data_IF_475058749152
#
_entry.id   IF_475058749152
#
_cell.length_a   1.000
_cell.length_b   1.000
_cell.length_c   1.000
_cell.angle_alpha   90.00
_cell.angle_beta   90.00
_cell.angle_gamma   90.00
#
_symmetry.space_group_name_H-M   'P 1'
#
loop_
_entity.id
_entity.type
_entity.pdbx_description
1 polymer ?
#
# COMPACT_ATOMS: atom_id res chain seq x y z
N UNK A 1 -61.49 42.24 -55.12
CA UNK A 1 -60.55 42.37 -53.41
C UNK A 1 -60.72 40.82 -53.36
N UNK A 2 -59.38 40.83 -53.38
CA UNK A 2 -58.82 39.08 -53.26
C UNK A 2 -57.96 39.51 -51.93
N UNK A 3 -58.28 38.51 -50.79
CA UNK A 3 -57.56 38.54 -49.91
C UNK A 3 -56.44 37.15 -49.77
N UNK A 4 -55.39 37.28 -49.66
CA UNK A 4 -54.23 36.36 -49.78
C UNK A 4 -53.57 36.04 -49.09
N UNK A 5 -54.17 34.97 -48.01
CA UNK A 5 -53.39 34.50 -46.57
C UNK A 5 -52.36 34.34 -46.77
N UNK A 6 -50.81 34.79 -46.25
CA UNK A 6 -49.89 34.03 -45.95
C UNK A 6 -49.61 32.85 -45.24
N UNK A 7 -49.76 31.89 -45.01
CA UNK A 7 -49.23 31.30 -44.22
C UNK A 7 -47.55 31.14 -44.00
N UNK A 8 -46.91 31.12 -42.51
CA UNK A 8 -45.78 31.30 -42.32
C UNK A 8 -45.45 29.97 -41.33
N UNK A 9 -45.52 29.15 -42.25
CA UNK A 9 -44.37 27.70 -41.52
C UNK A 9 -43.55 28.36 -40.54
N UNK A 10 -43.71 28.24 -39.57
CA UNK A 10 -42.14 28.55 -38.24
C UNK A 10 -41.65 27.16 -38.33
N UNK A 11 -40.51 26.53 -38.78
CA UNK A 11 -39.73 25.30 -38.49
C UNK A 11 -38.87 25.67 -36.92
N UNK A 12 -39.68 24.98 -35.99
CA UNK A 12 -38.71 25.17 -34.95
C UNK A 12 -37.44 23.86 -35.07
N UNK A 13 -36.30 24.30 -35.30
CA UNK A 13 -35.39 23.26 -34.99
C UNK A 13 -35.07 23.09 -33.74
N UNK A 14 -34.94 21.37 -33.51
CA UNK A 14 -34.83 20.94 -32.24
C UNK A 14 -33.16 20.83 -32.37
N UNK A 15 -32.83 21.65 -31.35
CA UNK A 15 -30.80 21.45 -31.63
C UNK A 15 -31.10 20.29 -30.35
N UNK A 16 -30.42 19.26 -29.90
CA UNK A 16 -30.69 18.18 -28.93
C UNK A 16 -29.02 18.71 -28.95
N UNK A 17 -28.94 19.43 -27.66
CA UNK A 17 -27.66 19.49 -27.10
C UNK A 17 -27.27 18.00 -26.26
N UNK A 18 -26.28 17.28 -27.14
CA UNK A 18 -25.77 15.85 -26.22
C UNK A 18 -24.73 16.70 -25.53
N UNK A 19 -25.33 17.11 -24.16
CA UNK A 19 -23.81 17.15 -23.16
C UNK A 19 -23.31 16.18 -22.78
N UNK A 20 -21.80 16.13 -23.52
CA UNK A 20 -21.11 15.11 -23.38
C UNK A 20 -20.34 15.45 -21.69
N UNK A 21 -20.71 14.81 -20.57
CA UNK A 21 -20.12 14.65 -19.89
C UNK A 21 -18.85 14.53 -20.00
N UNK A 22 -18.48 15.39 -19.71
CA UNK A 22 -16.64 15.39 -19.84
C UNK A 22 -16.22 14.59 -18.23
N UNK A 23 -16.17 13.83 -17.62
CA UNK A 23 -15.58 13.70 -16.28
C UNK A 23 -14.51 13.98 -16.77
N UNK A 24 -14.08 15.09 -15.76
CA UNK A 24 -12.73 15.15 -15.45
C UNK A 24 -11.30 14.09 -14.87
N UNK A 25 -10.80 13.47 -15.33
CA UNK A 25 -10.10 12.58 -14.21
C UNK A 25 -9.34 13.25 -13.33
N UNK A 26 -9.36 12.50 -12.34
CA UNK A 26 -9.01 13.08 -11.16
C UNK A 26 -7.33 12.53 -11.21
N UNK A 27 -6.47 13.79 -10.72
CA UNK A 27 -5.49 13.77 -10.90
C UNK A 27 -4.47 12.15 -10.04
N UNK A 28 -4.98 11.02 -9.55
CA UNK A 28 -4.41 9.97 -8.63
C UNK A 28 -4.88 9.24 -10.46
N UNK A 29 -5.95 9.34 -11.06
CA UNK A 29 -6.28 8.60 -12.13
C UNK A 29 -5.21 8.61 -13.12
N UNK A 30 -4.81 9.97 -13.60
CA UNK A 30 -3.94 10.28 -14.39
C UNK A 30 -2.39 9.67 -14.11
N UNK A 31 -2.00 10.04 -12.89
CA UNK A 31 -1.13 9.37 -12.55
C UNK A 31 -0.90 7.74 -12.73
N UNK A 32 -2.27 6.99 -12.39
CA UNK A 32 -2.39 5.36 -12.38
C UNK A 32 -2.10 5.45 -13.90
N UNK A 33 -2.79 6.13 -15.18
CA UNK A 33 -2.86 5.61 -16.34
C UNK A 33 -1.39 5.75 -17.42
N UNK A 34 -0.19 6.85 -16.43
CA UNK A 34 1.16 7.06 -16.41
C UNK A 34 1.89 5.98 -16.48
N UNK A 35 1.17 5.37 -15.00
CA UNK A 35 2.61 4.42 -14.42
C UNK A 35 2.04 2.91 -15.12
N UNK A 36 0.52 2.75 -15.82
CA UNK A 36 0.16 1.50 -16.20
C UNK A 36 1.27 1.58 -17.80
N UNK A 37 1.20 2.60 -18.23
CA UNK A 37 2.30 2.38 -19.76
C UNK A 37 3.54 2.25 -19.77
N UNK A 38 4.10 1.98 -18.16
CA UNK A 38 5.49 1.19 -17.54
C UNK A 38 6.04 -0.21 -17.99
N UNK A 39 6.46 -0.58 -18.65
CA UNK A 39 6.86 -1.93 -19.04
C UNK A 39 6.80 -2.91 -17.85
N UNK A 40 6.22 -4.34 -18.05
CA UNK A 40 6.30 -5.30 -17.30
C UNK A 40 7.86 -5.46 -16.73
N UNK A 41 8.36 -6.09 -15.75
CA UNK A 41 9.03 -7.15 -15.31
C UNK A 41 8.98 -8.74 -15.47
N UNK A 42 10.44 -9.29 -15.81
CA UNK A 42 10.49 -10.66 -16.10
C UNK A 42 9.36 -11.24 -14.97
N UNK A 43 8.84 -10.61 -13.39
CA UNK A 43 8.25 -11.14 -12.80
C UNK A 43 7.33 -10.07 -11.86
N UNK A 44 6.13 -10.08 -11.11
CA UNK A 44 5.65 -9.05 -10.49
C UNK A 44 6.16 -8.63 -9.41
N UNK A 45 7.20 -8.92 -8.78
CA UNK A 45 8.42 -8.78 -7.96
C UNK A 45 9.02 -7.67 -8.58
N UNK A 46 9.20 -7.82 -9.57
CA UNK A 46 10.57 -6.91 -10.75
C UNK A 46 9.31 -5.49 -11.62
N UNK A 47 7.91 -6.11 -11.81
CA UNK A 47 7.16 -5.23 -12.12
C UNK A 47 6.70 -4.17 -11.12
N UNK A 48 6.74 -4.45 -10.15
CA UNK A 48 6.47 -3.73 -8.73
C UNK A 48 7.61 -2.59 -8.35
N UNK A 49 8.90 -3.05 -8.96
CA UNK A 49 9.99 -2.72 -8.51
C UNK A 49 10.14 -1.08 -9.95
N UNK A 50 10.06 -1.66 -10.63
CA UNK A 50 9.69 -0.89 -12.17
C UNK A 50 8.82 0.42 -11.60
N UNK A 51 7.40 0.09 -10.95
CA UNK A 51 6.35 1.04 -10.59
C UNK A 51 7.15 1.78 -9.66
N UNK A 52 7.48 1.11 -8.64
CA UNK A 52 7.68 2.31 -7.26
C UNK A 52 8.91 3.13 -7.69
N UNK A 53 9.76 2.41 -8.39
CA UNK A 53 11.47 3.55 -8.44
C UNK A 53 10.62 4.74 -9.58
N UNK A 54 9.67 4.42 -9.86
CA UNK A 54 9.15 5.71 -10.71
C UNK A 54 7.92 6.68 -10.18
N UNK A 55 8.13 6.97 -9.09
CA UNK A 55 7.81 7.60 -7.75
C UNK A 55 8.95 8.40 -6.88
N UNK A 56 10.27 7.92 -7.29
CA UNK A 56 11.37 8.29 -6.37
C UNK A 56 11.11 9.87 -6.68
N UNK A 57 11.53 10.53 -5.44
CA UNK A 57 11.19 11.94 -5.54
C UNK A 57 9.91 12.41 -5.00
N UNK A 58 8.80 11.69 -5.24
CA UNK A 58 7.39 12.01 -4.28
C UNK A 58 7.39 12.40 -3.63
N UNK A 59 6.44 13.14 -2.74
CA UNK A 59 6.63 13.50 -0.86
C UNK A 59 6.32 12.37 0.11
N UNK A 60 7.00 12.51 0.57
CA UNK A 60 6.62 11.49 2.19
C UNK A 60 5.37 12.55 2.89
N UNK A 61 4.25 11.69 3.21
CA UNK A 61 3.35 12.39 3.87
C UNK A 61 2.72 11.39 5.06
N UNK A 62 2.39 11.31 6.29
CA UNK A 62 2.16 10.44 7.37
C UNK A 62 0.59 10.99 7.53
N UNK A 63 0.25 9.76 7.90
CA UNK A 63 -1.63 9.69 8.00
C UNK A 63 -2.44 10.32 6.73
N UNK A 64 -2.10 10.21 5.54
CA UNK A 64 -3.14 10.37 4.78
C UNK A 64 -4.43 9.82 4.66
N UNK A 65 -4.26 8.31 5.49
CA UNK A 65 -5.36 7.82 5.79
C UNK A 65 -6.64 8.09 6.52
N UNK A 66 -5.81 9.19 7.48
CA UNK A 66 -7.01 9.98 8.34
C UNK A 66 -7.57 11.30 8.32
N UNK A 67 -8.62 11.83 9.09
CA UNK A 67 -9.42 12.85 9.09
C UNK A 67 -10.45 12.85 8.02
N UNK A 68 -11.17 11.20 7.59
CA UNK A 68 -12.42 11.37 7.46
C UNK A 68 -13.42 10.86 8.13
N UNK A 69 -14.53 11.78 8.32
CA UNK A 69 -15.74 11.48 9.42
C UNK A 69 -15.99 9.83 9.70
N UNK A 70 -15.71 9.01 8.62
CA UNK A 70 -16.31 7.65 7.89
C UNK A 70 -15.22 6.69 7.48
N UNK A 71 -14.89 5.80 7.89
CA UNK A 71 -13.44 4.84 7.06
C UNK A 71 -14.25 5.04 5.60
N UNK A 72 -13.61 4.78 4.82
CA UNK A 72 -13.40 4.78 3.16
C UNK A 72 -12.31 4.67 2.61
N UNK A 73 -12.90 4.15 1.51
CA UNK A 73 -11.05 3.98 0.52
C UNK A 73 -10.42 5.23 0.36
N UNK A 74 -9.23 5.36 0.49
CA UNK A 74 -8.51 6.82 0.48
C UNK A 74 -7.47 6.11 -1.05
N UNK A 75 -7.54 6.67 -1.86
CA UNK A 75 -6.28 6.90 -3.55
C UNK A 75 -5.85 7.90 -2.82
N UNK A 76 -4.75 7.88 -2.79
CA UNK A 76 -3.51 9.11 -3.15
C UNK A 76 -2.53 8.44 -4.00
N UNK A 77 -2.10 9.20 -4.90
CA UNK A 77 -0.65 8.95 -5.39
C UNK A 77 0.03 10.17 -5.54
N UNK A 78 0.01 11.15 -4.76
CA UNK A 78 0.80 12.17 -4.96
C UNK A 78 1.72 12.34 -3.77
N UNK A 79 1.20 11.60 -2.86
CA UNK A 79 1.73 11.55 -1.48
C UNK A 79 1.63 10.49 -0.96
N UNK A 80 2.68 9.89 -0.05
CA UNK A 80 2.90 8.94 0.34
C UNK A 80 2.93 8.57 1.81
N UNK A 81 3.31 7.46 2.75
CA UNK A 81 3.87 7.55 3.79
C UNK A 81 4.19 5.68 4.01
N UNK A 82 5.48 4.93 4.80
CA UNK A 82 5.40 3.56 3.89
C UNK A 82 4.45 2.55 3.73
N UNK A 83 3.69 2.59 4.06
CA UNK A 83 2.89 1.80 4.05
C UNK A 83 1.74 1.88 2.99
N UNK A 84 1.15 2.78 2.68
CA UNK A 84 0.47 3.57 1.34
C UNK A 84 1.29 3.49 -0.02
N UNK A 85 2.69 3.44 0.52
CA UNK A 85 3.74 3.35 -0.72
C UNK A 85 3.28 2.25 -1.46
N UNK A 86 3.75 0.84 -0.66
CA UNK A 86 3.93 -0.47 -0.46
C UNK A 86 2.67 -1.15 -1.53
N UNK A 87 1.08 -0.60 -0.40
CA UNK A 87 -0.14 -0.52 -1.08
C UNK A 87 -0.22 -0.65 -2.30
N UNK A 88 0.16 0.80 -2.81
CA UNK A 88 -0.20 1.73 -4.21
C UNK A 88 0.38 0.69 -5.06
N UNK A 89 1.91 0.39 -4.83
CA UNK A 89 2.37 -0.28 -5.89
C UNK A 89 2.17 -1.46 -5.95
N UNK A 90 1.75 -2.56 -4.96
CA UNK A 90 1.47 -3.68 -4.89
C UNK A 90 -0.13 -3.70 -6.01
N UNK A 91 -0.94 -2.82 -5.45
CA UNK A 91 -2.13 -2.95 -6.30
C UNK A 91 -2.04 -2.25 -7.45
N UNK A 92 -1.08 -1.54 -7.88
CA UNK A 92 -0.77 -1.17 -9.60
C UNK A 92 -0.19 -2.44 -9.98
N UNK A 93 0.57 -2.77 -9.44
CA UNK A 93 1.39 -4.88 -9.93
C UNK A 93 -0.03 -5.52 -10.32
N UNK A 94 -0.80 -5.45 -9.52
CA UNK A 94 -2.02 -6.60 -9.71
C UNK A 94 -2.93 -6.45 -10.18
N UNK A 95 -3.25 -4.86 -10.86
CA UNK A 95 -4.00 -3.97 -11.87
C UNK A 95 -3.37 -4.35 -12.79
N UNK A 96 -1.84 -4.44 -13.48
CA UNK A 96 -1.15 -4.82 -14.43
C UNK A 96 -1.54 -6.29 -15.27
N UNK A 97 -1.29 -7.09 -14.30
CA UNK A 97 -1.27 -8.80 -14.36
C UNK A 97 -2.98 -9.03 -14.73
N UNK A 98 -3.70 -8.21 -14.00
CA UNK A 98 -5.43 -8.24 -14.62
C UNK A 98 -5.97 -8.53 -16.30
N UNK A 99 -6.88 -9.15 -15.72
CA UNK A 99 -7.50 -9.38 -17.45
C UNK A 99 -8.23 -7.26 -17.79
N UNK A 100 -8.28 -6.93 -16.75
CA UNK A 100 -8.74 -5.45 -16.85
C UNK A 100 -7.86 -4.49 -16.11
N UNK A 101 -7.14 -3.62 -16.78
CA UNK A 101 -6.05 -2.79 -16.28
C UNK A 101 -6.67 -1.17 -16.16
N UNK A 102 -8.08 -1.19 -15.21
CA UNK A 102 -8.31 -0.01 -15.15
C UNK A 102 -8.33 0.88 -13.64
N UNK A 103 -8.31 1.67 -14.01
CA UNK A 103 -8.53 2.99 -12.62
C UNK A 103 -9.63 2.20 -11.44
N UNK A 104 -10.60 1.50 -11.86
CA UNK A 104 -11.45 0.93 -11.13
C UNK A 104 -10.92 -0.34 -10.35
N UNK A 105 -10.21 -1.04 -11.28
CA UNK A 105 -9.77 -2.05 -10.83
C UNK A 105 -8.46 -2.14 -9.76
N UNK A 106 -8.02 -0.76 -10.05
CA UNK A 106 -6.57 -0.80 -9.11
C UNK A 106 -6.92 -0.44 -7.72
N UNK A 107 -8.42 0.98 -7.54
CA UNK A 107 -8.98 0.75 -6.43
C UNK A 107 -9.70 -0.37 -5.78
N UNK A 108 -10.24 -1.69 -6.65
CA UNK A 108 -10.47 -2.84 -6.11
C UNK A 108 -9.08 -4.03 -5.32
N UNK A 109 -8.35 -3.52 -6.22
CA UNK A 109 -7.02 -3.99 -5.57
C UNK A 109 -6.29 -3.47 -4.44
N UNK A 110 -6.92 -2.52 -4.60
CA UNK A 110 -6.09 -1.36 -3.22
C UNK A 110 -6.79 -1.48 -2.12
N UNK A 111 -8.32 -1.88 -2.01
CA UNK A 111 -9.31 -1.81 -1.11
C UNK A 111 -9.28 -3.52 -0.28
N UNK A 112 -8.42 -4.43 -1.26
CA UNK A 112 -8.47 -5.59 -0.90
C UNK A 112 -7.41 -5.89 -0.24
N UNK A 113 -6.01 -5.04 -0.61
CA UNK A 113 -4.88 -5.10 0.39
C UNK A 113 -4.83 -4.36 1.75
N UNK A 114 -6.25 -3.35 1.60
CA UNK A 114 -6.16 -2.16 3.07
C UNK A 114 -6.70 -2.77 4.07
N UNK A 115 -8.24 -3.12 3.56
CA UNK A 115 -9.26 -3.90 4.18
C UNK A 115 -9.51 -5.23 4.31
N UNK A 116 -9.76 -5.71 5.81
CA UNK A 116 -10.00 -7.03 5.88
C UNK A 116 -10.94 -7.83 4.85
N UNK A 117 -11.02 -8.93 4.36
CA UNK A 117 -11.51 -9.50 3.39
C UNK A 117 -12.09 -8.54 2.01
N UNK A 118 -11.14 -7.21 2.34
CA UNK A 118 -11.92 -6.29 0.84
C UNK A 118 -12.85 -4.89 1.41
N UNK A 119 -13.20 -5.17 2.21
CA UNK A 119 -14.30 -4.63 2.55
C UNK A 119 -14.26 -3.38 3.45
N UNK A 120 -15.13 -2.37 3.15
CA UNK A 120 -14.88 -0.94 4.21
C UNK A 120 -16.07 -1.11 5.21
N UNK A 121 -15.71 -1.64 6.22
CA UNK A 121 -16.77 -1.79 7.84
C UNK A 121 -16.51 -1.00 8.79
N UNK A 122 -16.20 0.11 8.81
CA UNK A 122 -15.73 1.04 9.83
C UNK A 122 -13.80 0.65 10.16
N UNK A 123 -13.46 1.46 10.70
CA UNK A 123 -12.00 2.03 11.17
C UNK A 123 -11.50 0.62 11.37
N UNK A 124 -11.77 -0.26 12.11
CA UNK A 124 -10.99 -1.42 12.29
C UNK A 124 -11.14 -2.60 11.22
N UNK A 125 -12.16 -2.18 10.20
CA UNK A 125 -11.65 -3.15 8.95
C UNK A 125 -10.59 -2.70 8.43
N UNK A 126 -9.54 -1.71 8.56
CA UNK A 126 -8.69 -1.47 8.10
C UNK A 126 -7.71 -2.11 9.00
N UNK A 127 -6.86 -2.64 8.09
CA UNK A 127 -5.19 -3.84 8.25
C UNK A 127 -4.56 -3.17 9.14
N UNK A 128 -4.63 -2.68 10.11
CA UNK A 128 -3.94 -1.79 11.02
C UNK A 128 -2.05 -1.95 11.25
N UNK A 129 -2.06 -3.40 10.82
CA UNK A 129 -0.71 -3.89 11.61
C UNK A 129 -0.22 -4.30 9.69
N UNK A 130 1.06 -4.37 9.71
CA UNK A 130 1.68 -5.21 8.48
C UNK A 130 1.54 -6.14 8.29
N UNK A 131 2.05 -6.92 9.31
CA UNK A 131 1.90 -8.80 9.91
C UNK A 131 0.37 -9.24 9.24
N UNK A 132 -1.00 -8.03 9.42
CA UNK A 132 -1.74 -8.77 9.03
C UNK A 132 -2.06 -8.37 7.59
N UNK A 133 -1.82 -7.53 6.74
CA UNK A 133 -1.69 -7.54 5.47
C UNK A 133 -0.77 -8.76 5.05
N UNK A 134 0.70 -8.90 5.32
CA UNK A 134 1.26 -10.04 4.69
C UNK A 134 0.34 -11.67 4.64
N UNK A 135 -0.70 -11.33 5.83
CA UNK A 135 -1.20 -12.75 5.91
C UNK A 135 -2.20 -12.89 5.25
N UNK A 136 -2.95 -11.62 5.13
CA UNK A 136 -4.09 -11.83 4.09
C UNK A 136 -3.80 -11.58 2.75
N UNK A 137 -2.80 -11.53 2.37
CA UNK A 137 -1.85 -11.64 1.15
C UNK A 137 -1.67 -12.57 0.63
N UNK A 138 -0.86 -13.21 1.97
CA UNK A 138 -0.50 -14.88 1.27
C UNK A 138 -2.08 -15.69 1.07
N UNK A 139 -3.00 -15.61 1.96
CA UNK A 139 -4.42 -16.31 1.92
C UNK A 139 -4.65 -16.12 0.26
N UNK A 140 -4.79 -14.90 0.00
CA UNK A 140 -5.12 -14.19 -1.34
C UNK A 140 -4.37 -14.67 -2.45
N UNK A 141 -3.27 -15.65 -2.23
CA UNK A 141 -2.15 -15.69 -3.33
C UNK A 141 -1.58 -14.30 -3.97
N UNK A 142 -1.27 -13.68 -3.39
CA UNK A 142 -0.85 -12.20 -3.60
C UNK A 142 0.87 -12.74 -3.40
N UNK A 143 0.85 -13.34 -2.66
CA UNK A 143 2.35 -13.62 -2.60
C UNK A 143 2.88 -14.53 -1.25
N UNK A 144 4.09 -14.56 -0.53
CA UNK A 144 4.51 -15.55 0.18
C UNK A 144 5.15 -14.78 1.44
N UNK A 145 5.37 -14.64 2.59
CA UNK A 145 6.28 -14.62 3.57
C UNK A 145 7.60 -15.81 3.35
N UNK A 146 8.65 -15.00 2.41
CA UNK A 146 9.85 -16.23 2.51
C UNK A 146 10.47 -16.41 3.81
N UNK A 147 10.21 -15.18 4.94
CA UNK A 147 11.47 -14.87 5.71
C UNK A 147 11.54 -15.98 6.57
N UNK A 148 10.84 -17.31 6.84
CA UNK A 148 11.04 -18.44 7.24
C UNK A 148 12.42 -19.00 6.50
N UNK A 149 12.12 -18.97 5.50
CA UNK A 149 12.30 -20.05 4.34
C UNK A 149 13.99 -19.49 4.13
N UNK A 150 14.18 -18.30 4.28
CA UNK A 150 15.72 -17.95 4.29
C UNK A 150 16.60 -17.16 5.52
N UNK A 151 15.86 -18.24 6.60
CA UNK A 151 16.65 -18.25 8.15
C UNK A 151 16.29 -17.18 8.62
N UNK A 152 15.00 -16.87 8.50
CA UNK A 152 13.76 -16.32 9.72
C UNK A 152 14.04 -17.04 11.05
N UNK A 153 13.63 -16.46 12.39
CA UNK A 153 13.01 -16.92 13.35
C UNK A 153 12.49 -16.85 14.51
N UNK A 154 11.53 -17.06 14.67
CA UNK A 154 10.37 -16.94 15.76
C UNK A 154 10.61 -15.94 16.09
N UNK A 155 9.37 -14.82 16.10
CA UNK A 155 9.60 -13.56 16.87
C UNK A 155 8.47 -14.08 18.00
N UNK A 156 8.59 -13.85 19.12
CA UNK A 156 7.25 -14.12 20.31
C UNK A 156 6.37 -12.91 20.55
N UNK A 157 6.88 -11.81 20.50
CA UNK A 157 6.20 -10.36 20.39
C UNK A 157 5.18 -10.67 20.13
N UNK A 158 4.20 -10.07 21.21
CA UNK A 158 2.87 -9.89 21.25
C UNK A 158 2.70 -8.67 20.74
N UNK A 159 1.28 -8.41 20.18
CA UNK A 159 0.72 -7.80 18.90
C UNK A 159 -0.16 -7.08 19.83
N UNK A 160 -0.46 -5.75 20.25
CA UNK A 160 -1.07 -4.79 21.09
C UNK A 160 -0.73 -3.79 21.04
N UNK A 161 0.12 -2.89 20.23
CA UNK A 161 0.31 -1.58 20.41
C UNK A 161 -1.27 -0.31 20.38
N UNK A 162 -1.82 -0.52 19.38
CA UNK A 162 -2.94 0.15 19.11
C UNK A 162 -3.86 0.26 20.56
N UNK A 163 -4.02 -1.15 21.16
CA UNK A 163 -4.79 -0.85 22.39
C UNK A 163 -4.63 -0.83 23.78
N UNK A 164 -3.19 -0.48 23.83
CA UNK A 164 -1.71 0.17 25.31
C UNK A 164 -1.81 1.21 25.15
N UNK A 165 -1.74 1.70 23.28
CA UNK A 165 -1.69 3.49 23.58
C UNK A 165 -2.76 3.67 22.74
N UNK A 166 -4.04 3.72 23.33
CA UNK A 166 -5.39 3.92 23.17
C UNK A 166 -5.43 5.75 22.82
N UNK A 167 -4.92 6.54 23.61
CA UNK A 167 -5.15 7.60 23.34
C UNK A 167 -4.45 8.37 22.04
N UNK A 168 -3.66 7.70 21.65
CA UNK A 168 -3.03 7.80 20.08
C UNK A 168 -3.48 8.06 18.80
N UNK A 169 -5.25 6.79 18.97
CA UNK A 169 -5.87 6.61 18.63
C UNK A 169 -7.45 7.54 18.18
N UNK A 170 -7.75 8.52 18.11
CA UNK A 170 -8.94 9.31 18.20
C UNK A 170 -9.99 8.32 17.69
N UNK A 171 -10.14 7.70 16.57
CA UNK A 171 -11.35 6.68 16.68
C UNK A 171 -11.46 5.81 17.44
N UNK A 172 -10.78 5.19 18.33
CA UNK A 172 -10.64 4.26 19.35
C UNK A 172 -10.90 4.56 20.86
N UNK A 173 -12.00 5.85 20.66
CA UNK A 173 -12.64 6.49 21.60
C UNK A 173 -13.84 5.33 22.21
N UNK A 174 -14.55 5.55 20.44
CA UNK A 174 -15.52 4.44 20.65
C UNK A 174 -14.66 2.90 20.83
N UNK A 175 -15.60 2.31 21.48
CA UNK A 175 -15.74 1.08 22.43
C UNK A 175 -16.01 0.40 21.62
N UNK A 176 -16.87 0.68 20.59
CA UNK A 176 -17.00 -0.76 19.46
C UNK A 176 -15.77 -0.68 18.71
N UNK A 177 -15.52 -0.03 18.20
CA UNK A 177 -14.43 0.07 17.52
C UNK A 177 -13.23 -0.34 17.93
N UNK A 178 -12.97 -0.02 19.59
CA UNK A 178 -12.01 -0.15 20.31
C UNK A 178 -11.69 -1.98 20.72
N UNK A 179 -12.82 -2.61 20.56
CA UNK A 179 -13.17 -4.05 21.20
C UNK A 179 -13.13 -4.65 19.52
N UNK A 180 -13.20 -4.39 18.43
CA UNK A 180 -12.96 -4.56 17.02
C UNK A 180 -11.60 -4.92 16.73
N UNK A 181 -10.37 -3.52 17.05
CA UNK A 181 -9.24 -3.95 16.75
C UNK A 181 -8.81 -4.82 17.62
N UNK A 182 -9.61 -4.87 19.55
CA UNK A 182 -8.89 -6.06 20.03
C UNK A 182 -8.83 -7.20 19.80
N UNK A 183 -10.09 -7.55 19.28
CA UNK A 183 -9.85 -8.86 18.48
C UNK A 183 -9.20 -9.71 17.31
N UNK A 184 -9.11 -8.14 16.34
CA UNK A 184 -7.76 -8.49 15.53
C UNK A 184 -6.76 -8.50 16.10
N UNK A 185 -6.45 -7.98 16.85
CA UNK A 185 -4.74 -8.05 17.55
C UNK A 185 -4.71 -9.47 18.38
N UNK A 186 -5.92 -9.99 19.13
CA UNK A 186 -5.98 -11.46 19.64
C UNK A 186 -5.68 -12.19 18.34
N UNK A 187 -6.66 -12.17 17.34
CA UNK A 187 -6.57 -13.32 16.07
C UNK A 187 -4.96 -13.44 15.12
N UNK A 188 -4.69 -11.93 15.23
CA UNK A 188 -3.43 -11.20 14.38
C UNK A 188 -2.03 -12.74 15.40
N UNK A 189 -2.25 -12.78 16.99
CA UNK A 189 -1.57 -13.26 17.61
C UNK A 189 -1.71 -14.94 17.46
N UNK A 190 -2.02 -15.16 16.83
CA UNK A 190 -2.12 -16.71 16.85
C UNK A 190 -1.84 -17.44 15.86
N UNK A 191 -1.08 -16.59 14.83
CA UNK A 191 -0.30 -17.14 13.89
C UNK A 191 1.45 -16.74 14.41
N UNK A 192 2.03 -17.88 13.61
CA UNK A 192 3.65 -17.64 13.80
C UNK A 192 4.15 -16.46 13.31
N UNK A 193 5.23 -15.70 13.76
CA UNK A 193 5.71 -14.11 13.78
C UNK A 193 7.32 -14.65 13.06
N UNK A 194 8.10 -14.44 11.80
CA UNK A 194 9.10 -14.65 11.62
C UNK A 194 9.95 -13.77 11.74
N UNK A 195 11.41 -13.32 11.59
CA UNK A 195 12.19 -11.96 11.29
C UNK A 195 13.40 -11.99 11.16
N UNK A 196 14.24 -11.93 10.21
CA UNK A 196 15.55 -12.12 10.72
C UNK A 196 16.08 -10.69 11.32
N UNK A 197 16.38 -11.21 12.34
CA UNK A 197 17.81 -10.81 13.29
C UNK A 197 18.53 -9.12 12.79
N UNK A 198 18.06 -8.19 13.01
CA UNK A 198 19.04 -7.49 11.91
C UNK A 198 20.89 -7.94 11.81
N UNK A 199 21.61 -7.89 13.42
CA UNK A 199 22.47 -8.84 12.91
C UNK A 199 23.29 -9.74 12.00
N UNK A 200 21.84 -10.58 11.47
CA UNK A 200 22.06 -11.37 10.55
C UNK A 200 21.84 -10.94 9.11
N UNK A 201 20.83 -9.77 8.92
CA UNK A 201 20.66 -9.47 7.31
C UNK A 201 21.46 -9.26 6.63
N UNK A 202 22.43 -8.99 6.78
CA UNK A 202 23.80 -9.36 5.63
C UNK A 202 24.16 -10.12 4.88
N UNK A 203 24.08 -11.67 5.60
CA UNK A 203 24.44 -12.87 5.67
C UNK A 203 23.06 -13.35 4.84
N UNK A 204 21.72 -13.00 4.92
CA UNK A 204 20.83 -13.32 3.98
C UNK A 204 20.51 -12.61 2.77
N UNK A 205 21.58 -11.46 2.45
CA UNK A 205 21.20 -10.81 1.10
C UNK A 205 20.96 -10.82 -0.19
N UNK A 206 21.88 -12.31 -0.16
CA UNK A 206 21.58 -13.07 -1.09
C UNK A 206 20.29 -14.13 -1.82
N UNK A 207 19.56 -14.11 -0.20
CA UNK A 207 18.42 -14.66 -0.88
C UNK A 207 17.60 -14.00 -1.38
N UNK A 208 17.49 -12.47 -0.91
CA UNK A 208 16.40 -11.39 -1.63
C UNK A 208 16.54 -11.22 -2.23
N UNK A 209 15.47 -11.08 -3.66
CA UNK A 209 15.46 -10.38 -4.47
C UNK A 209 15.19 -9.47 -4.95
N UNK A 210 15.25 -8.71 -6.23
CA UNK A 210 14.15 -7.37 -6.56
C UNK A 210 13.09 -7.07 -6.49
N UNK A 211 12.67 -5.85 -5.72
CA UNK A 211 11.41 -6.09 -5.48
C UNK A 211 10.67 -6.86 -4.78
N UNK A 212 11.60 -7.74 -3.41
CA UNK A 212 10.73 -8.55 -2.66
C UNK A 212 10.16 -7.40 -1.73
N UNK A 213 9.29 -7.27 -0.59
CA UNK A 213 8.58 -6.41 0.08
C UNK A 213 9.78 -6.91 1.46
N UNK A 214 10.42 -5.49 1.83
CA UNK A 214 10.80 -5.67 3.19
C UNK A 214 9.91 -4.94 4.24
N UNK A 215 9.39 -5.45 5.08
CA UNK A 215 8.81 -5.27 6.70
C UNK A 215 10.14 -5.22 7.63
N UNK A 216 10.37 -3.76 7.94
CA UNK A 216 11.60 -4.19 9.13
C UNK A 216 10.60 -3.87 10.61
N UNK A 217 11.04 -4.88 11.14
CA UNK A 217 10.83 -5.26 12.56
C UNK A 217 10.88 -4.23 13.54
N UNK A 218 10.01 -4.18 14.66
CA UNK A 218 9.96 -2.93 15.66
C UNK A 218 10.96 -3.66 17.09
N UNK A 219 11.76 -2.72 17.73
CA UNK A 219 12.30 -3.10 19.25
C UNK A 219 10.60 -2.52 19.86
N UNK A 220 10.12 -1.68 19.49
CA UNK A 220 9.00 -1.01 20.49
C UNK A 220 7.64 -2.22 20.87
N UNK A 221 7.41 -2.07 22.05
CA UNK A 221 6.50 -3.33 22.64
C UNK A 221 4.82 -2.99 21.95
N UNK A 222 4.68 -4.26 21.70
CA UNK A 222 3.65 -4.00 21.33
C UNK A 222 3.46 -4.07 19.45
N UNK A 223 4.71 -3.16 18.85
CA UNK A 223 4.46 -3.01 17.35
C UNK A 223 4.88 -4.28 16.90
N UNK A 224 4.47 -4.70 15.45
CA UNK A 224 4.85 -5.46 15.00
C UNK A 224 6.11 -5.09 13.67
N UNK A 225 5.93 -3.52 12.91
CA UNK A 225 6.84 -2.85 12.16
C UNK A 225 6.48 -1.92 12.23
N UNK A 226 7.90 -0.92 11.96
CA UNK A 226 8.13 0.19 12.19
C UNK A 226 8.13 0.97 10.73
N UNK A 227 8.32 0.29 9.59
CA UNK A 227 8.41 0.51 8.32
C UNK A 227 8.39 -0.23 7.26
N UNK A 228 8.37 0.25 6.01
CA UNK A 228 7.97 -0.92 4.72
C UNK A 228 8.56 -0.38 3.59
N UNK A 229 8.79 -1.04 2.76
CA UNK A 229 9.78 -0.62 1.44
C UNK A 229 9.75 -1.35 0.63
N UNK A 230 10.59 -1.50 -0.93
CA UNK A 230 10.97 -2.50 -1.74
C UNK A 230 12.16 -3.14 -1.53
N UNK A 231 12.71 -3.98 -1.52
CA UNK A 231 14.48 -4.60 -1.71
C UNK A 231 14.79 -3.78 -3.20
N UNK A 232 16.05 -3.69 -3.43
CA UNK A 232 16.58 -3.58 -4.51
C UNK A 232 18.08 -3.57 -4.43
N UNK A 233 18.70 -4.46 -5.21
CA UNK A 233 19.82 -5.16 -5.47
C UNK A 233 20.91 -3.55 -6.02
N UNK A 234 22.08 -3.44 -5.56
CA UNK A 234 23.09 -2.69 -6.11
C UNK A 234 24.85 -3.07 -5.48
N UNK A 235 25.22 -3.24 -6.52
CA UNK A 235 26.56 -3.60 -6.25
C UNK A 235 27.11 -4.89 -5.40
N UNK A 236 26.16 -5.85 -5.82
CA UNK A 236 25.97 -7.26 -4.61
C UNK A 236 25.24 -7.21 -3.53
N UNK A 237 24.36 -6.34 -2.77
CA UNK A 237 23.83 -5.86 -1.36
C UNK A 237 22.52 -5.20 -1.78
N UNK A 238 21.51 -5.47 -0.53
CA UNK A 238 20.65 -5.20 -1.16
C UNK A 238 20.39 -3.63 -0.08
N UNK A 239 19.79 -3.03 -0.96
CA UNK A 239 19.21 -1.40 -0.50
C UNK A 239 17.54 -1.37 -0.33
N UNK A 240 16.93 -0.53 -0.10
CA UNK A 240 15.72 -0.13 0.55
C UNK A 240 15.01 0.98 -0.31
N UNK A 241 13.89 0.81 -1.14
CA UNK A 241 13.43 1.74 -1.72
C UNK A 241 12.04 1.82 -0.82
N UNK A 242 11.73 3.11 -0.76
CA UNK A 242 10.99 3.38 0.69
C UNK A 242 10.60 4.76 0.77
N UNK A 243 9.28 5.36 1.12
CA UNK A 243 8.99 6.84 1.15
C UNK A 243 9.27 6.96 2.81
N UNK A 244 10.44 8.05 2.48
CA UNK A 244 11.56 8.12 4.20
C UNK A 244 10.97 9.36 4.20
N UNK A 245 10.95 8.53 6.21
CA UNK A 245 10.05 9.96 6.78
C UNK A 245 11.14 11.03 7.35
N UNK A 246 12.76 10.93 7.23
CA UNK A 246 13.46 11.77 7.33
C UNK A 246 14.01 12.15 6.12
N UNK A 247 14.07 12.03 5.13
CA UNK A 247 14.28 12.90 3.31
C UNK A 247 12.98 13.14 3.20
N UNK A 248 11.47 12.72 3.86
CA UNK A 248 10.56 13.55 3.34
C UNK A 248 10.53 12.93 1.73
N UNK A 249 10.75 11.94 1.46
CA UNK A 249 10.19 11.42 -0.38
C UNK A 249 10.75 10.37 -0.31
N UNK A 250 9.82 9.65 -1.19
CA UNK A 250 10.34 8.18 -1.77
C UNK A 250 11.90 8.08 -2.45
N UNK A 251 12.92 7.11 -2.05
CA UNK A 251 14.06 6.95 -2.38
C UNK A 251 14.71 5.82 -1.88
N UNK A 252 16.02 5.48 -2.32
CA UNK A 252 16.69 4.52 -2.36
C UNK A 252 17.42 5.21 -1.13
N UNK A 253 17.41 3.86 -0.06
CA UNK A 253 18.38 4.73 0.92
C UNK A 253 19.86 4.39 1.15
N UNK A 254 20.70 5.39 1.62
CA UNK A 254 22.21 5.75 1.04
C UNK A 254 22.93 4.83 1.34
N UNK A 255 23.18 3.56 2.17
CA UNK A 255 23.45 2.72 2.59
C UNK A 255 22.57 1.28 2.44
N UNK A 256 23.54 0.19 2.17
CA UNK A 256 22.60 -1.08 2.54
C UNK A 256 21.90 -1.30 3.59
N UNK A 257 20.77 -2.06 3.28
CA UNK A 257 19.88 -2.44 4.42
C UNK A 257 20.27 -3.27 5.14
N UNK A 258 21.40 -3.52 5.56
CA UNK A 258 22.05 -4.06 7.31
C UNK A 258 22.52 -2.98 7.31
N UNK A 259 22.81 -2.05 6.74
CA UNK A 259 24.04 -0.93 7.45
C UNK A 259 22.34 0.19 8.07
N UNK A 260 21.66 0.20 6.73
CA UNK A 260 20.43 1.24 7.36
C UNK A 260 19.34 0.81 8.65
N UNK A 261 19.42 -0.41 8.79
CA UNK A 261 19.04 -1.32 9.83
C UNK A 261 19.81 -0.73 11.41
N UNK A 262 20.94 -0.76 11.38
CA UNK A 262 22.00 -0.70 12.13
C UNK A 262 21.84 0.72 13.25
N UNK A 263 21.87 1.78 11.98
CA UNK A 263 21.57 2.92 12.98
C UNK A 263 20.38 2.98 13.26
N UNK A 264 19.22 2.85 13.42
CA UNK A 264 18.12 3.00 14.01
C UNK A 264 17.72 1.88 14.74
N UNK A 265 17.97 2.35 16.29
CA UNK A 265 17.81 1.88 17.28
C UNK A 265 15.90 0.73 17.60
N UNK A 266 15.42 1.39 17.17
CA UNK A 266 13.98 0.86 17.02
C UNK A 266 13.83 -0.34 15.75
N UNK A 267 14.83 -0.76 15.13
CA UNK A 267 14.93 -2.20 14.37
C UNK A 267 15.24 -3.07 14.59
N UNK A 268 14.63 -3.86 15.15
CA UNK A 268 15.17 -5.03 15.48
C UNK A 268 15.50 -5.83 14.24
N UNK A 269 14.80 -6.04 13.22
CA UNK A 269 15.14 -6.61 11.68
C UNK A 269 14.26 -6.36 10.95
N UNK A 270 14.18 -7.88 9.92
CA UNK A 270 13.29 -7.53 8.70
C UNK A 270 12.50 -9.36 8.57
N UNK A 271 11.32 -8.84 7.93
CA UNK A 271 10.54 -9.79 7.46
C UNK A 271 10.13 -9.86 6.01
N UNK A 272 10.61 -11.12 4.91
CA UNK A 272 10.80 -10.33 3.79
C UNK A 272 9.38 -11.22 2.80
N UNK A 273 8.73 -10.45 2.35
CA UNK A 273 7.46 -10.86 1.50
C UNK A 273 7.76 -10.56 0.06
N UNK A 274 7.45 -11.83 -0.90
CA UNK A 274 7.56 -12.25 -2.05
C UNK A 274 6.43 -12.31 -3.00
N UNK A 275 6.08 -11.24 -3.87
CA UNK A 275 4.78 -11.10 -4.99
C UNK A 275 5.31 -12.46 -5.81
N UNK A 276 3.89 -13.09 -5.79
CA UNK A 276 3.67 -14.48 -7.05
C UNK A 276 3.18 -14.18 -8.25
#
# INVERSE_FOLDING_TARGET
MKNTHFNSIILIGFIIFISHSIFAQSADEMIFMQKMKLPNGESKAKTALIIAKSFIGQPYKAATLEGNPKEQLVCNLRDFDCSTFVESVTAMTLTKYSKKPTYENFNTQLKNLRYRNGEVKGYASRLHYFREWMIQSEENKIGQDITNLIGGIINKKEINFMTKHRELYPTLKDEVAFGEVKNGQKHLNEYDFYFIPKGKVEKTESQIQDGDIIAITSTVEGLDFNHEGFAIQKNGRIYLLHASYDQKKIMISQEPLADYLNKIKKHSGISVFRLL
#
